data_IF_164672008079
#
_entry.id   IF_164672008079
#
_cell.length_a   1.000
_cell.length_b   1.000
_cell.length_c   1.000
_cell.angle_alpha   90.00
_cell.angle_beta   90.00
_cell.angle_gamma   90.00
#
_symmetry.space_group_name_H-M   'P 1'
#
loop_
_entity.id
_entity.type
_entity.pdbx_description
1 polymer ?
#
# COMPACT_ATOMS: atom_id res chain seq x y z
N UNK A 1 7.14 4.17 35.93
CA UNK A 1 6.90 3.79 35.06
C UNK A 1 7.09 4.55 33.80
N UNK A 2 7.64 3.52 32.82
CA UNK A 2 8.21 3.85 31.79
C UNK A 2 7.44 4.54 30.80
N UNK A 3 6.80 4.99 29.75
CA UNK A 3 6.64 5.41 28.85
C UNK A 3 7.07 5.01 27.47
N UNK A 4 6.92 3.53 27.29
CA UNK A 4 7.82 3.24 26.75
C UNK A 4 7.73 3.22 24.72
N UNK A 5 6.60 3.65 24.49
CA UNK A 5 6.06 3.98 23.62
C UNK A 5 6.83 5.32 22.56
N UNK A 6 6.81 6.41 24.38
CA UNK A 6 7.65 7.55 23.78
C UNK A 6 8.85 7.73 23.59
N UNK A 7 9.70 6.67 24.51
CA UNK A 7 11.13 5.99 24.85
C UNK A 7 11.72 5.39 23.65
N UNK A 8 10.74 4.75 22.78
CA UNK A 8 11.33 4.38 21.85
C UNK A 8 11.61 5.18 20.59
N UNK A 9 10.15 5.67 20.14
CA UNK A 9 9.88 7.25 19.32
C UNK A 9 11.16 7.99 19.11
N UNK A 10 11.54 8.61 20.92
CA UNK A 10 12.51 9.72 20.85
C UNK A 10 13.93 8.80 20.64
N UNK A 11 14.30 7.53 20.90
CA UNK A 11 15.46 6.80 20.46
C UNK A 11 15.62 7.00 19.20
N UNK A 12 14.35 6.71 18.38
CA UNK A 12 14.72 6.10 17.00
C UNK A 12 15.06 7.78 16.41
N UNK A 13 14.43 8.82 16.70
CA UNK A 13 14.52 9.93 16.31
C UNK A 13 15.97 9.93 16.83
N UNK A 14 16.35 10.29 18.09
CA UNK A 14 17.96 10.05 18.42
C UNK A 14 19.28 9.65 17.80
N UNK A 15 18.39 8.43 17.22
CA UNK A 15 19.55 8.09 16.54
C UNK A 15 19.33 8.45 15.02
N UNK A 16 18.58 9.64 14.22
CA UNK A 16 18.75 9.95 13.38
C UNK A 16 17.73 8.74 12.11
N UNK A 17 17.12 8.14 12.73
CA UNK A 17 16.56 7.32 11.55
C UNK A 17 14.98 7.58 11.35
N UNK A 18 14.33 8.13 11.63
CA UNK A 18 13.22 8.84 11.97
C UNK A 18 13.34 10.76 11.97
N UNK A 19 12.55 11.31 11.96
CA UNK A 19 12.00 13.31 12.51
C UNK A 19 10.92 13.00 12.46
N UNK A 20 10.47 13.96 13.00
CA UNK A 20 9.41 14.86 13.66
C UNK A 20 9.63 16.36 12.29
N UNK A 21 8.30 16.96 11.71
CA UNK A 21 8.25 17.13 10.82
C UNK A 21 7.02 17.91 11.07
N UNK A 22 6.74 19.16 11.43
CA UNK A 22 5.30 19.89 12.10
C UNK A 22 4.20 18.97 12.61
N UNK A 23 4.77 17.67 13.43
CA UNK A 23 4.14 16.71 14.31
C UNK A 23 4.04 15.77 13.38
N UNK A 24 4.68 15.60 12.18
CA UNK A 24 4.30 13.88 11.28
C UNK A 24 5.90 14.07 11.52
N UNK A 25 6.05 12.16 12.03
CA UNK A 25 6.77 11.82 12.21
C UNK A 25 7.36 10.57 10.54
N UNK A 26 8.32 11.26 10.22
CA UNK A 26 8.66 10.75 8.67
C UNK A 26 10.16 10.46 8.90
N UNK A 27 10.48 9.36 8.07
CA UNK A 27 12.13 9.23 7.48
C UNK A 27 12.43 9.83 7.40
N UNK A 28 14.34 9.94 8.29
CA UNK A 28 14.75 10.94 7.89
C UNK A 28 15.39 10.98 6.95
N UNK A 29 15.86 10.02 5.71
CA UNK A 29 16.31 9.93 4.80
C UNK A 29 15.74 9.10 3.88
N UNK A 30 15.41 8.47 2.47
CA UNK A 30 15.25 7.67 1.45
C UNK A 30 15.59 6.41 1.90
N UNK A 31 16.93 6.17 2.03
CA UNK A 31 17.52 5.24 2.67
C UNK A 31 16.82 4.22 3.69
N UNK A 32 16.51 4.44 5.01
CA UNK A 32 15.34 4.18 5.37
C UNK A 32 14.17 4.26 5.42
N UNK A 33 13.96 5.22 3.94
CA UNK A 33 12.41 4.88 3.54
C UNK A 33 12.38 3.68 2.70
N UNK A 34 13.77 3.25 2.05
CA UNK A 34 13.50 1.99 0.91
C UNK A 34 13.74 0.54 1.64
N UNK A 35 15.08 0.69 2.88
CA UNK A 35 15.20 -0.36 3.78
C UNK A 35 14.39 -1.01 4.39
N UNK A 36 13.56 0.31 5.47
CA UNK A 36 13.14 -0.32 6.80
C UNK A 36 11.83 -1.30 6.15
N UNK A 37 10.51 -1.05 5.11
CA UNK A 37 9.78 -1.46 4.45
C UNK A 37 10.06 -2.79 4.34
N UNK A 38 11.51 -2.55 3.56
CA UNK A 38 12.03 -3.81 2.68
C UNK A 38 12.09 -4.96 3.67
N UNK A 39 12.94 -4.87 4.93
CA UNK A 39 12.86 -5.99 5.95
C UNK A 39 11.66 -6.64 6.92
N UNK A 40 10.64 -5.09 6.83
CA UNK A 40 9.75 -5.67 7.49
C UNK A 40 8.85 -6.94 7.13
N UNK A 41 8.51 -6.59 5.72
CA UNK A 41 7.92 -6.92 4.59
C UNK A 41 8.71 -8.45 3.98
N UNK A 42 10.26 -8.71 4.84
CA UNK A 42 10.86 -9.77 4.19
C UNK A 42 10.41 -11.25 4.27
N UNK A 43 9.63 -11.33 5.90
CA UNK A 43 9.19 -12.49 6.33
C UNK A 43 7.49 -12.77 5.44
N UNK A 44 7.02 -11.78 5.24
CA UNK A 44 5.77 -11.88 4.46
C UNK A 44 6.06 -12.28 3.43
N UNK A 45 6.94 -11.91 2.65
CA UNK A 45 7.22 -12.34 1.35
C UNK A 45 7.31 -14.09 1.05
N UNK A 46 8.32 -14.10 2.21
CA UNK A 46 8.37 -16.17 2.28
C UNK A 46 7.11 -16.75 2.59
N UNK A 47 6.09 -16.14 2.78
CA UNK A 47 5.32 -16.92 3.80
C UNK A 47 4.01 -17.17 2.21
N UNK A 48 4.25 -16.17 1.31
CA UNK A 48 3.08 -16.30 0.19
C UNK A 48 3.13 -16.84 -0.88
N UNK A 49 3.89 -17.70 -0.83
CA UNK A 49 4.62 -18.78 -2.23
C UNK A 49 4.04 -18.58 -3.08
N UNK A 50 2.70 -19.05 -2.99
CA UNK A 50 2.12 -19.70 -4.38
C UNK A 50 0.96 -18.75 -5.23
N UNK A 51 0.84 -17.53 -4.88
CA UNK A 51 0.42 -17.03 -5.46
C UNK A 51 0.96 -15.76 -6.04
N UNK A 52 2.46 -15.32 -5.89
CA UNK A 52 2.73 -14.70 -6.65
C UNK A 52 3.83 -14.73 -7.71
N UNK A 53 3.76 -15.60 -8.45
CA UNK A 53 4.54 -16.10 -9.70
C UNK A 53 4.24 -14.87 -10.95
N UNK A 54 5.37 -14.11 -10.80
CA UNK A 54 5.04 -12.76 -11.60
C UNK A 54 4.49 -13.29 -13.10
N UNK A 55 4.97 -14.38 -13.67
CA UNK A 55 4.25 -15.41 -15.19
C UNK A 55 3.29 -14.67 -14.95
N UNK A 56 1.27 -15.22 -14.04
CA UNK A 56 1.18 -15.44 -14.03
C UNK A 56 0.10 -13.90 -14.22
N UNK A 57 0.37 -12.64 -13.72
CA UNK A 57 0.17 -11.45 -14.03
C UNK A 57 0.86 -10.78 -15.38
N UNK A 58 1.47 -11.10 -16.24
CA UNK A 58 2.06 -10.81 -17.27
C UNK A 58 1.14 -10.94 -18.65
N UNK A 59 0.96 -10.13 -19.39
CA UNK A 59 -0.12 -9.78 -20.59
C UNK A 59 0.71 -10.70 -21.53
N UNK A 60 -0.05 -11.03 -22.88
CA UNK A 60 1.38 -11.97 -24.11
C UNK A 60 1.59 -10.52 -24.51
N UNK A 61 1.50 -9.72 -24.42
CA UNK A 61 2.02 -8.50 -24.62
C UNK A 61 3.45 -8.20 -24.00
N UNK A 62 4.12 -8.72 -22.93
CA UNK A 62 4.45 -8.70 -21.85
C UNK A 62 4.69 -7.44 -21.02
N UNK A 63 3.66 -6.80 -20.80
CA UNK A 63 2.97 -5.99 -20.36
C UNK A 63 2.85 -6.30 -18.42
N UNK A 64 2.31 -5.67 -17.32
CA UNK A 64 2.14 -6.16 -16.15
C UNK A 64 -0.01 -5.87 -16.59
N UNK A 65 -0.26 -6.70 -15.84
CA UNK A 65 -1.68 -6.89 -15.73
C UNK A 65 -1.99 -6.49 -14.02
N UNK A 66 -2.29 -5.38 -14.15
CA UNK A 66 -2.19 -4.53 -13.00
C UNK A 66 -3.72 -5.21 -12.27
N UNK A 67 -4.46 -4.77 -12.90
CA UNK A 67 -5.90 -5.48 -12.38
C UNK A 67 -6.16 -6.86 -11.69
N UNK A 68 -5.50 -7.91 -12.46
CA UNK A 68 -5.78 -9.30 -12.35
C UNK A 68 -4.79 -9.32 -10.96
N UNK A 69 -3.75 -8.57 -11.53
CA UNK A 69 -2.75 -8.86 -10.10
C UNK A 69 -3.59 -8.25 -8.65
N UNK A 70 -4.03 -6.89 -8.67
CA UNK A 70 -4.75 -6.94 -7.57
C UNK A 70 -5.67 -7.03 -7.40
N UNK A 71 -6.89 -8.05 -8.08
CA UNK A 71 -7.55 -8.94 -8.22
C UNK A 71 -7.09 -10.25 -6.52
N UNK A 72 -6.31 -10.66 -7.36
CA UNK A 72 -5.96 -11.97 -6.80
C UNK A 72 -5.39 -11.78 -5.38
N UNK A 73 -4.39 -10.23 -4.99
CA UNK A 73 -4.51 -9.77 -3.91
C UNK A 73 -5.70 -9.72 -3.06
N UNK A 74 -6.66 -9.09 -3.61
CA UNK A 74 -7.85 -8.86 -2.91
C UNK A 74 -8.30 -10.32 -1.98
N UNK A 75 -8.28 -11.19 -3.18
CA UNK A 75 -8.86 -13.16 -2.57
C UNK A 75 -7.65 -13.06 -2.03
N UNK A 76 -6.58 -13.30 -1.94
CA UNK A 76 -5.08 -13.49 -0.80
C UNK A 76 -5.93 -12.94 0.24
N UNK A 77 -6.33 -11.44 0.10
CA UNK A 77 -6.17 -10.45 1.76
C UNK A 77 -7.31 -10.87 2.10
N UNK A 78 -8.15 -11.77 1.38
CA UNK A 78 -9.62 -11.85 2.62
C UNK A 78 -9.61 -13.16 2.66
N UNK A 79 -8.87 -14.31 2.52
CA UNK A 79 -8.79 -15.07 2.49
C UNK A 79 -7.31 -15.51 4.15
N UNK A 80 -6.38 -14.54 4.23
CA UNK A 80 -5.36 -14.56 5.01
C UNK A 80 -5.13 -13.74 5.68
N UNK A 81 -5.75 -12.15 5.57
CA UNK A 81 -5.36 -11.34 6.63
C UNK A 81 -5.60 -11.19 7.67
N UNK A 82 -6.72 -11.55 8.42
CA UNK A 82 -6.84 -11.96 10.02
C UNK A 82 -5.43 -12.46 10.24
N UNK A 83 -4.91 -13.66 9.99
CA UNK A 83 -4.36 -14.22 10.86
C UNK A 83 -2.88 -14.03 10.64
N UNK A 84 -2.80 -12.79 9.59
CA UNK A 84 -0.97 -11.99 9.43
C UNK A 84 -1.53 -10.75 10.42
N UNK A 85 -2.77 -10.44 10.38
CA UNK A 85 -2.77 -9.46 11.41
C UNK A 85 -2.77 -9.28 12.71
N UNK A 86 -2.85 -10.26 13.16
CA UNK A 86 -2.83 -10.59 14.60
C UNK A 86 -1.04 -10.83 14.91
N UNK A 87 -0.53 -11.27 14.09
CA UNK A 87 0.82 -11.38 14.28
C UNK A 87 1.63 -10.38 14.47
N UNK A 88 1.15 -8.76 13.72
CA UNK A 88 1.86 -7.98 13.96
C UNK A 88 1.39 -6.88 14.86
N UNK A 89 2.66 -6.62 15.51
CA UNK A 89 2.49 -5.43 16.59
C UNK A 89 1.95 -4.10 16.22
N UNK A 90 2.10 -3.73 14.82
CA UNK A 90 1.69 -2.62 13.92
C UNK A 90 0.61 -2.80 13.20
N UNK A 91 -0.29 -2.89 14.37
CA UNK A 91 -1.86 -3.42 13.20
C UNK A 91 -2.34 -2.22 12.35
N UNK A 92 -1.81 -1.50 12.32
CA UNK A 92 -2.51 0.17 11.45
C UNK A 92 -1.80 -0.08 10.34
N UNK A 93 0.12 -0.95 10.06
CA UNK A 93 0.74 -0.49 8.89
C UNK A 93 0.68 -1.81 7.97
N UNK A 94 -0.06 -2.96 8.57
CA UNK A 94 -0.12 -4.70 8.40
C UNK A 94 -0.45 -4.46 7.02
N UNK A 95 -1.81 -3.75 6.88
CA UNK A 95 -2.15 -4.44 5.50
C UNK A 95 -1.65 -3.43 4.47
N UNK A 96 -1.27 -2.15 4.53
CA UNK A 96 0.03 -1.71 3.94
C UNK A 96 1.45 -2.25 3.39
N UNK A 97 1.17 -3.49 4.15
CA UNK A 97 3.04 -3.90 4.45
C UNK A 97 2.38 -5.12 3.86
N UNK A 98 1.38 -5.98 3.98
CA UNK A 98 0.81 -7.53 2.85
C UNK A 98 0.77 -6.94 1.58
N UNK A 99 0.26 -5.59 1.57
CA UNK A 99 0.50 -5.34 -0.27
C UNK A 99 1.38 -5.53 -0.52
N UNK A 100 2.19 -4.41 -0.29
CA UNK A 100 3.77 -4.48 -0.47
C UNK A 100 4.50 -5.80 -0.76
N UNK A 101 4.26 -6.37 -0.02
CA UNK A 101 5.55 -8.07 0.07
C UNK A 101 4.46 -8.68 -0.80
N UNK A 102 3.07 -8.57 -1.03
CA UNK A 102 2.58 -9.16 -2.43
C UNK A 102 3.30 -8.94 -3.71
N UNK A 103 2.89 -6.99 -4.10
CA UNK A 103 3.36 -6.79 -5.04
C UNK A 103 5.23 -6.82 -5.43
N UNK A 104 6.14 -6.82 -4.47
CA UNK A 104 7.34 -7.53 -4.06
C UNK A 104 7.70 -8.69 -5.30
N UNK A 105 7.19 -9.40 -4.44
CA UNK A 105 7.40 -10.71 -5.40
C UNK A 105 7.07 -10.82 -6.80
N UNK A 106 5.89 -10.35 -7.70
CA UNK A 106 5.65 -9.91 -8.66
C UNK A 106 6.30 -8.64 -9.33
N UNK A 107 6.63 -7.98 -9.02
CA UNK A 107 7.35 -6.75 -9.65
C UNK A 107 8.84 -6.67 -9.17
N UNK A 108 9.48 -7.19 -8.99
CA UNK A 108 10.99 -7.78 -8.86
C UNK A 108 11.25 -9.07 -9.52
N UNK A 109 10.52 -9.22 -10.30
CA UNK A 109 10.82 -10.23 -11.69
C UNK A 109 11.06 -9.25 -12.65
N UNK A 110 11.36 -7.85 -12.71
CA UNK A 110 11.34 -7.56 -13.92
C UNK A 110 11.21 -5.58 -13.94
N UNK A 111 10.34 -5.24 -12.78
CA UNK A 111 10.03 -3.81 -12.25
C UNK A 111 10.61 -3.12 -11.47
N UNK A 112 10.22 -2.17 -10.92
CA UNK A 112 10.56 -1.46 -9.64
C UNK A 112 9.40 -0.67 -8.76
N UNK A 113 9.38 -0.83 -7.29
CA UNK A 113 7.98 -0.16 -6.75
C UNK A 113 9.38 0.77 -6.25
N UNK A 114 8.75 1.95 -6.20
CA UNK A 114 9.03 3.16 -5.75
C UNK A 114 7.74 3.60 -5.15
N UNK A 115 8.59 3.94 -3.70
CA UNK A 115 7.43 4.53 -2.22
C UNK A 115 8.21 5.67 -1.72
N UNK A 116 6.62 6.56 -1.61
CA UNK A 116 6.92 7.95 -1.17
C UNK A 116 6.58 7.96 0.53
N UNK A 117 6.94 7.51 1.45
CA UNK A 117 6.54 7.51 2.77
C UNK A 117 6.33 8.82 3.18
N UNK A 118 5.18 9.47 2.68
CA UNK A 118 4.86 10.69 3.45
C UNK A 118 4.02 10.47 4.57
N UNK A 119 3.98 10.15 6.35
CA UNK A 119 2.96 10.45 6.68
C UNK A 119 2.62 12.10 6.92
N UNK A 120 1.16 12.39 6.43
CA UNK A 120 1.17 13.50 6.68
C UNK A 120 1.06 14.30 4.96
N UNK A 121 2.03 14.47 4.37
CA UNK A 121 1.83 15.86 3.55
C UNK A 121 1.11 15.18 2.12
N UNK A 122 0.86 14.72 1.50
CA UNK A 122 -0.13 14.52 0.58
C UNK A 122 0.81 14.08 -0.68
N UNK A 123 1.41 12.90 -0.10
CA UNK A 123 2.01 12.48 -1.79
C UNK A 123 1.23 10.53 -1.57
N UNK A 124 1.53 10.14 -3.02
CA UNK A 124 1.40 9.09 -3.07
C UNK A 124 1.92 7.35 -2.65
N UNK A 125 1.48 6.75 -2.59
CA UNK A 125 2.44 5.80 -1.75
C UNK A 125 2.85 4.95 -2.34
N UNK A 126 2.66 4.47 -3.48
CA UNK A 126 3.25 3.62 -4.69
C UNK A 126 2.99 3.78 -6.33
N UNK A 127 4.82 4.23 -6.38
CA UNK A 127 4.32 4.35 -7.82
C UNK A 127 5.09 2.70 -8.35
N UNK A 128 4.71 2.19 -9.07
CA UNK A 128 5.08 0.70 -9.91
C UNK A 128 5.62 0.85 -11.11
N UNK A 129 6.74 0.67 -11.29
CA UNK A 129 7.06 1.00 -13.32
C UNK A 129 7.82 -0.60 -13.73
N UNK A 130 7.05 -1.19 -14.49
CA UNK A 130 6.92 -2.39 -15.14
C UNK A 130 7.19 -2.41 -16.56
N UNK A 131 7.74 -2.77 -16.93
CA UNK A 131 8.21 -3.26 -18.89
C UNK A 131 7.98 -1.83 -19.67
N UNK A 132 8.39 -0.41 -18.94
CA UNK A 132 7.75 0.90 -19.19
C UNK A 132 6.38 1.36 -19.07
N UNK A 133 5.42 0.69 -18.09
CA UNK A 133 4.76 0.94 -17.92
C UNK A 133 4.89 1.62 -16.26
N UNK A 134 3.91 2.39 -16.13
CA UNK A 134 3.65 3.07 -14.53
C UNK A 134 2.02 3.03 -13.92
N UNK A 135 2.36 2.94 -13.14
CA UNK A 135 1.00 2.64 -11.96
C UNK A 135 1.20 3.30 -10.77
N UNK A 136 0.12 3.96 -10.84
CA UNK A 136 0.13 5.08 -9.16
C UNK A 136 -1.03 4.36 -8.70
N UNK A 137 -0.34 4.07 -7.55
CA UNK A 137 -1.50 3.04 -6.19
C UNK A 137 -1.45 4.32 -4.82
N UNK A 138 -3.01 4.65 -4.49
CA UNK A 138 -2.70 5.57 -3.21
C UNK A 138 -3.04 4.17 -2.29
N UNK A 139 -3.22 4.58 -0.72
CA UNK A 139 -3.75 3.69 0.15
C UNK A 139 -4.20 4.31 1.19
N UNK A 140 -5.47 3.67 1.38
CA UNK A 140 -6.26 4.35 2.99
C UNK A 140 -6.38 2.86 3.19
N UNK A 141 -6.49 3.34 4.76
CA UNK A 141 -6.92 2.82 5.99
C UNK A 141 -9.12 3.26 6.02
N UNK A 142 -9.78 2.37 5.67
CA UNK A 142 -11.05 3.40 6.07
C UNK A 142 -11.26 3.30 7.55
N UNK A 143 -10.84 4.35 8.37
CA UNK A 143 -11.26 4.79 9.54
C UNK A 143 -12.21 5.75 9.96
N UNK A 144 -12.39 6.39 8.76
CA UNK A 144 -13.66 7.87 8.81
C UNK A 144 -14.42 7.41 7.55
N UNK A 145 -15.34 8.75 7.40
CA UNK A 145 -16.15 8.40 5.99
C UNK A 145 -15.75 9.08 4.84
N UNK A 146 -14.58 9.85 5.52
CA UNK A 146 -13.82 10.78 4.46
C UNK A 146 -12.58 10.36 3.54
N UNK A 147 -12.20 9.23 3.95
CA UNK A 147 -11.48 8.34 3.65
C UNK A 147 -11.02 8.12 2.19
N UNK A 148 -12.19 7.66 2.00
CA UNK A 148 -12.47 7.41 0.43
C UNK A 148 -12.07 9.27 -0.64
N UNK A 149 -13.15 10.17 -0.12
CA UNK A 149 -12.76 11.35 -0.76
C UNK A 149 -11.76 11.86 -1.08
N UNK A 150 -11.19 11.59 0.60
CA UNK A 150 -9.36 11.92 0.44
C UNK A 150 -8.40 11.29 -0.42
N UNK A 151 -8.64 10.27 -0.65
CA UNK A 151 -8.19 9.59 -1.28
C UNK A 151 -7.89 9.64 -2.91
N UNK A 152 -9.38 9.97 -3.58
CA UNK A 152 -9.33 10.46 -4.33
C UNK A 152 -8.62 11.67 -4.89
N UNK A 153 -8.81 12.46 -4.12
CA UNK A 153 -8.39 13.46 -4.46
C UNK A 153 -6.90 13.65 -3.90
N UNK A 154 -5.85 12.86 -3.06
CA UNK A 154 -4.68 12.79 -3.09
C UNK A 154 -4.16 12.35 -4.37
N UNK A 155 -4.89 11.05 -4.60
CA UNK A 155 -4.17 10.20 -6.12
C UNK A 155 -4.31 11.29 -7.56
N UNK A 156 -5.36 12.09 -7.34
CA UNK A 156 -5.33 12.83 -8.96
C UNK A 156 -4.44 14.10 -8.80
N UNK A 157 -4.45 14.30 -7.41
CA UNK A 157 -3.34 15.49 -7.75
C UNK A 157 -1.67 14.95 -8.32
N UNK A 158 -1.91 13.76 -7.44
CA UNK A 158 -0.18 12.86 -7.99
C UNK A 158 -0.54 12.43 -9.21
N UNK A 159 -1.38 12.38 -10.08
CA UNK A 159 -1.68 11.97 -11.05
C UNK A 159 -1.14 12.92 -12.54
N UNK A 160 -1.78 13.70 -11.50
CA UNK A 160 -1.55 15.49 -12.38
C UNK A 160 0.30 15.94 -12.51
N UNK A 161 0.94 15.37 -11.08
CA UNK A 161 2.12 15.74 -10.97
C UNK A 161 3.18 15.20 -12.11
N UNK A 162 2.94 13.91 -12.64
CA UNK A 162 3.28 12.57 -13.23
C UNK A 162 2.48 13.02 -14.62
N UNK A 163 1.62 13.44 -15.22
CA UNK A 163 1.20 13.83 -16.30
C UNK A 163 0.32 13.02 -16.96
N UNK A 164 -0.20 11.70 -15.83
CA UNK A 164 -0.70 10.75 -15.73
C UNK A 164 -2.30 10.66 -15.39
N UNK A 165 -3.05 10.22 -16.12
CA UNK A 165 -4.85 9.84 -16.42
C UNK A 165 -5.33 8.60 -15.61
N UNK A 166 -4.64 7.72 -14.95
CA UNK A 166 -5.23 6.75 -14.41
C UNK A 166 -4.55 6.38 -13.14
N UNK A 167 -4.97 5.65 -12.28
CA UNK A 167 -4.51 5.60 -11.01
C UNK A 167 -5.29 4.25 -10.53
N UNK A 168 -5.27 3.76 -9.39
CA UNK A 168 -5.61 2.72 -8.46
C UNK A 168 -6.02 3.48 -6.63
N UNK A 169 -7.08 3.17 -6.26
CA UNK A 169 -7.57 4.20 -4.43
C UNK A 169 -7.90 2.50 -4.22
N UNK A 170 -7.09 2.04 -3.16
CA UNK A 170 -6.90 1.03 -2.35
C UNK A 170 -7.26 1.70 -0.94
N UNK A 171 -8.68 0.76 -0.42
CA UNK A 171 -9.38 1.32 0.70
C UNK A 171 -9.56 0.03 1.54
N UNK A 172 -8.45 -0.20 2.16
CA UNK A 172 -8.74 -1.32 3.71
C UNK A 172 -9.73 -1.21 4.48
N UNK A 173 -10.36 -2.32 4.90
CA UNK A 173 -11.60 -2.06 5.91
C UNK A 173 -10.58 -2.54 7.15
N UNK A 174 -10.91 -1.97 8.22
CA UNK A 174 -10.08 -2.33 9.53
C UNK A 174 -10.57 -2.46 10.77
N UNK A 175 -12.51 -3.16 10.33
CA UNK A 175 -13.54 -3.90 11.00
C UNK A 175 -12.81 -5.11 11.43
N UNK A 176 -12.99 -5.99 12.21
CA UNK A 176 -12.82 -7.34 11.88
C UNK A 176 -14.29 -8.15 10.93
N UNK A 177 -13.75 -9.21 10.20
CA UNK A 177 -14.57 -9.82 9.30
C UNK A 177 -16.34 -9.99 10.43
N UNK A 178 -15.89 -10.53 11.89
CA UNK A 178 -17.26 -10.30 12.40
C UNK A 178 -18.18 -9.51 12.36
N UNK A 179 -17.68 -8.27 12.20
CA UNK A 179 -18.49 -7.20 12.33
C UNK A 179 -19.12 -6.29 10.79
N UNK A 180 -18.30 -6.59 10.09
CA UNK A 180 -18.40 -6.42 8.55
C UNK A 180 -18.29 -7.78 7.81
N UNK A 181 -18.87 -8.49 7.39
CA UNK A 181 -18.59 -9.77 6.39
C UNK A 181 -17.60 -9.46 4.80
N UNK A 182 -16.83 -10.62 4.48
CA UNK A 182 -16.13 -10.19 3.17
C UNK A 182 -16.58 -9.81 2.15
N UNK A 183 -17.40 -10.34 2.01
CA UNK A 183 -18.81 -10.37 0.97
C UNK A 183 -18.99 -9.23 0.53
N UNK A 184 -19.09 -8.46 1.71
CA UNK A 184 -19.90 -6.61 1.87
C UNK A 184 -18.64 -5.70 1.57
N UNK A 185 -17.18 -6.02 1.60
CA UNK A 185 -15.92 -5.28 2.22
C UNK A 185 -15.64 -5.19 0.16
N UNK A 186 -15.35 -6.59 -0.55
CA UNK A 186 -14.84 -6.49 -1.52
C UNK A 186 -15.38 -5.61 -2.48
N UNK A 187 -14.98 -4.75 -3.20
CA UNK A 187 -15.74 -3.97 -4.20
C UNK A 187 -14.60 -3.39 -5.31
N UNK A 188 -15.09 -3.83 -6.31
CA UNK A 188 -14.69 -2.62 -7.36
C UNK A 188 -15.04 -2.20 -8.10
N UNK A 189 -14.91 -1.02 -8.72
CA UNK A 189 -15.41 0.38 -9.25
C UNK A 189 -14.33 1.55 -9.86
N UNK A 190 -14.39 1.00 -11.37
CA UNK A 190 -13.84 2.66 -12.01
C UNK A 190 -15.12 3.44 -12.40
N UNK A 191 -14.30 4.50 -11.95
CA UNK A 191 -14.94 6.29 -11.48
C UNK A 191 -14.21 7.35 -12.49
N UNK A 192 -14.63 8.46 -12.89
CA UNK A 192 -14.47 9.71 -13.05
C UNK A 192 -14.17 10.80 -11.89
N UNK A 193 -12.97 10.93 -11.38
CA UNK A 193 -12.62 11.87 -10.24
C UNK A 193 -11.91 12.82 -10.84
N UNK A 194 -12.34 14.60 -11.10
CA UNK A 194 -11.52 15.19 -11.57
C UNK A 194 -10.73 14.97 -12.82
N UNK A 195 -11.15 14.33 -13.82
CA UNK A 195 -11.05 13.96 -14.97
C UNK A 195 -9.91 12.77 -15.30
N UNK A 196 -9.71 11.90 -14.17
CA UNK A 196 -9.08 11.21 -13.74
C UNK A 196 -9.72 9.74 -13.59
N UNK A 197 -9.35 8.47 -14.39
CA UNK A 197 -9.90 7.33 -14.43
C UNK A 197 -9.39 6.53 -12.87
N UNK A 198 -10.43 6.19 -12.14
CA UNK A 198 -9.47 6.01 -10.99
C UNK A 198 -10.34 4.45 -10.31
N UNK A 199 -9.77 3.44 -10.72
CA UNK A 199 -9.93 1.62 -10.28
C UNK A 199 -10.31 2.24 -8.43
N UNK A 200 -11.19 1.70 -7.63
CA UNK A 200 -11.06 2.10 -6.38
C UNK A 200 -11.62 0.35 -6.03
N UNK A 201 -10.22 -0.25 -5.47
CA UNK A 201 -10.42 -1.44 -4.81
C UNK A 201 -10.56 -1.50 -3.44
N UNK A 202 -12.28 -1.73 -3.01
CA UNK A 202 -12.08 -1.92 -0.88
C UNK A 202 -11.85 -3.61 -0.77
N UNK A 203 -11.19 -4.11 0.59
CA UNK A 203 -11.37 -5.21 1.02
C UNK A 203 -11.05 -5.10 2.38
#
# INVERSE_FOLDING_TARGET
>A
MYDNFNDDLRYVIDLGIIKDINNDIVFANEIYGEIIPRVLNFQLQKNIREQGTTSWYIKSNGKLDMDKLLKAFQEFYSENSEVWLERFDYKEAGPHLLLMAFLQRVINGGGRINREMAVGTGRTDLLIEFNGDKFVLELKLKRMPSARQKGLDQISRYLDTLGMTKGYLILFEIKPSSIIPWETRVKWEDISHQNKKITVVEM
#
